data_IF_041614670110
#
_entry.id   IF_041614670110
#
_cell.length_a   1.000
_cell.length_b   1.000
_cell.length_c   1.000
_cell.angle_alpha   90.00
_cell.angle_beta   90.00
_cell.angle_gamma   90.00
#
_symmetry.space_group_name_H-M   'P 1'
#
loop_
_entity.id
_entity.type
_entity.pdbx_description
1 polymer ?
#
# COMPACT_ATOMS: atom_id res chain seq x y z
N UNK A 1 7.81 4.52 -11.13
CA UNK A 1 6.84 5.95 -11.30
C UNK A 1 5.60 5.19 -11.95
N UNK A 2 5.26 4.82 -12.72
CA UNK A 2 3.69 4.43 -13.69
C UNK A 2 2.73 4.06 -12.48
N UNK A 3 3.49 3.01 -11.58
CA UNK A 3 2.67 2.17 -10.42
C UNK A 3 2.29 3.05 -9.61
N UNK A 4 2.91 3.79 -9.17
CA UNK A 4 3.00 4.79 -8.17
C UNK A 4 1.73 5.74 -8.52
N UNK A 5 2.10 6.35 -9.50
CA UNK A 5 0.78 7.61 -10.11
C UNK A 5 -0.33 6.91 -10.48
N UNK A 6 -0.14 5.96 -11.23
CA UNK A 6 -1.47 5.87 -12.32
C UNK A 6 -2.00 4.89 -11.35
N UNK A 7 -1.37 3.79 -10.70
CA UNK A 7 -2.04 2.48 -10.41
C UNK A 7 -2.64 3.06 -8.65
N UNK A 8 -1.74 3.84 -8.12
CA UNK A 8 -2.07 4.30 -6.08
C UNK A 8 -2.72 5.37 -6.47
N UNK A 9 -2.44 6.21 -7.85
CA UNK A 9 -2.94 7.74 -7.65
C UNK A 9 -2.02 8.47 -6.80
N UNK A 10 -1.09 8.48 -6.82
CA UNK A 10 0.23 9.42 -5.88
C UNK A 10 0.56 10.58 -6.90
N UNK A 11 0.19 11.84 -5.87
CA UNK A 11 0.69 12.62 -6.90
C UNK A 11 2.12 12.84 -7.37
N UNK A 12 2.37 13.34 -8.03
CA UNK A 12 4.16 13.53 -8.65
C UNK A 12 4.63 14.30 -7.55
N UNK A 13 4.67 15.38 -7.42
CA UNK A 13 4.80 16.32 -6.36
C UNK A 13 5.16 15.52 -5.15
N UNK A 14 4.02 14.62 -4.33
CA UNK A 14 4.75 14.01 -3.46
C UNK A 14 5.92 12.97 -3.75
N UNK A 15 6.25 12.18 -4.86
CA UNK A 15 7.25 11.30 -5.19
C UNK A 15 8.62 12.28 -5.63
N UNK A 16 8.72 13.69 -5.93
CA UNK A 16 9.25 14.55 -6.03
C UNK A 16 10.23 15.03 -4.58
N UNK A 17 9.33 14.99 -3.60
CA UNK A 17 9.21 15.55 -2.28
C UNK A 17 10.41 14.19 -1.33
N UNK A 18 9.93 12.99 -1.76
CA UNK A 18 10.55 11.83 -1.46
C UNK A 18 11.27 10.45 -2.20
N UNK A 19 12.42 11.52 -3.20
CA UNK A 19 12.73 10.54 -3.51
C UNK A 19 13.20 8.94 -3.59
N UNK A 20 13.76 8.87 -1.83
CA UNK A 20 14.21 7.71 -1.76
C UNK A 20 12.94 7.08 -1.83
N UNK A 21 11.93 6.98 -1.66
CA UNK A 21 11.01 6.29 -1.39
C UNK A 21 11.07 4.92 -3.16
N UNK A 22 11.74 5.55 -4.15
CA UNK A 22 12.43 5.03 -5.50
C UNK A 22 13.27 4.34 -4.85
N UNK A 23 14.15 3.94 -4.11
CA UNK A 23 14.84 3.06 -4.02
C UNK A 23 14.09 2.19 -2.51
N UNK A 24 13.38 2.03 -2.33
CA UNK A 24 12.71 0.79 -1.88
C UNK A 24 12.43 -0.24 -2.62
N UNK A 25 12.43 -1.17 -2.05
CA UNK A 25 12.02 -2.50 -3.04
C UNK A 25 10.14 -3.07 -3.27
N UNK A 26 9.83 -2.10 -4.91
CA UNK A 26 8.73 -2.03 -5.23
C UNK A 26 7.32 -3.43 -4.65
N UNK A 27 8.00 -4.43 -5.31
CA UNK A 27 6.75 -5.58 -5.19
C UNK A 27 6.92 -6.32 -3.46
N UNK A 28 8.26 -5.77 -2.92
CA UNK A 28 8.58 -6.52 -1.53
C UNK A 28 7.89 -6.01 -0.32
N UNK A 29 7.20 -4.18 -0.88
CA UNK A 29 7.55 -3.48 0.39
C UNK A 29 6.27 -2.24 -0.21
N UNK A 30 6.84 -1.63 -1.18
CA UNK A 30 5.43 -0.28 -1.66
C UNK A 30 4.15 -1.12 -2.05
N UNK A 31 4.49 -2.20 -3.09
CA UNK A 31 3.08 -2.61 -3.70
C UNK A 31 2.43 -3.00 -2.35
N UNK A 32 2.39 -4.20 -1.96
CA UNK A 32 1.82 -4.77 -0.41
C UNK A 32 1.15 -3.93 0.03
N UNK A 33 1.72 -2.68 0.86
CA UNK A 33 1.53 -1.74 1.88
C UNK A 33 0.81 -0.88 1.40
N UNK A 34 0.69 -0.34 -0.12
CA UNK A 34 -0.32 0.59 -1.06
C UNK A 34 -1.33 0.05 -1.34
N UNK A 35 -1.28 -1.41 -1.46
CA UNK A 35 -2.45 -2.16 -1.22
C UNK A 35 -3.42 -2.24 -0.31
N UNK A 36 -3.18 -2.77 0.83
CA UNK A 36 -3.69 -2.49 1.95
C UNK A 36 -4.10 -1.81 2.51
N UNK A 37 -3.61 -0.65 2.03
CA UNK A 37 -4.39 1.24 2.20
C UNK A 37 -5.38 1.05 1.39
N UNK A 38 -5.47 0.70 0.22
CA UNK A 38 -6.27 0.73 -0.54
C UNK A 38 -7.68 0.20 -0.47
N UNK A 39 -7.34 -0.77 -0.16
CA UNK A 39 -8.49 -1.86 0.35
C UNK A 39 -8.68 -1.08 2.15
N UNK A 40 -8.09 -0.92 3.01
CA UNK A 40 -8.85 0.11 4.38
C UNK A 40 -9.34 1.44 3.86
N UNK A 41 -9.28 2.12 3.11
CA UNK A 41 -9.73 3.42 2.85
C UNK A 41 -11.24 2.82 1.68
N UNK A 42 -11.36 2.13 0.73
CA UNK A 42 -12.46 1.66 0.67
C UNK A 42 -13.25 1.26 1.52
N UNK A 43 -13.21 0.79 2.59
CA UNK A 43 -13.97 0.61 3.56
C UNK A 43 -14.12 1.63 4.90
N UNK A 44 -13.33 2.78 4.47
CA UNK A 44 -13.13 3.53 5.58
C UNK A 44 -12.74 3.14 6.84
N UNK A 45 -11.95 2.73 7.07
CA UNK A 45 -11.32 2.14 7.82
C UNK A 45 -10.04 3.09 7.91
N UNK A 46 -9.45 3.91 7.30
CA UNK A 46 -8.39 4.67 7.47
C UNK A 46 -8.32 5.65 6.88
N UNK A 47 -8.38 7.03 7.11
CA UNK A 47 -8.05 8.56 6.64
C UNK A 47 -7.57 8.44 4.92
N UNK A 48 -8.89 8.91 3.85
CA UNK A 48 -8.19 9.29 2.26
C UNK A 48 -7.34 10.21 2.67
N UNK A 49 -6.92 11.02 3.61
CA UNK A 49 -5.82 12.36 3.04
C UNK A 49 -4.35 11.81 3.86
N UNK A 50 -4.29 10.62 4.35
CA UNK A 50 -2.94 9.76 5.37
C UNK A 50 -2.17 10.02 3.32
N UNK A 51 -1.14 10.90 4.58
CA UNK A 51 0.32 10.73 3.90
C UNK A 51 0.68 9.11 3.60
N UNK A 52 0.64 8.58 2.14
CA UNK A 52 1.29 6.97 2.28
C UNK A 52 2.93 7.58 2.72
N UNK A 53 3.55 8.50 2.35
CA UNK A 53 4.98 8.10 3.23
C UNK A 53 5.41 7.75 4.32
N UNK A 54 4.74 8.21 5.49
CA UNK A 54 4.18 7.52 6.77
C UNK A 54 4.88 6.20 6.89
N UNK A 55 3.45 5.86 5.71
CA UNK A 55 3.67 4.29 5.91
C UNK A 55 4.42 3.34 4.94
N UNK A 56 4.49 3.82 3.99
CA UNK A 56 6.07 3.24 3.24
C UNK A 56 7.28 3.15 3.96
N UNK A 57 7.55 3.88 4.71
CA UNK A 57 8.87 4.26 5.38
C UNK A 57 8.75 3.70 7.01
N UNK A 58 7.48 3.23 7.46
CA UNK A 58 7.21 2.48 8.79
C UNK A 58 8.13 0.81 8.50
N UNK A 59 8.65 0.32 10.02
CA UNK A 59 9.63 -0.55 10.04
C UNK A 59 8.16 -1.71 9.95
N UNK A 60 8.39 -2.91 9.29
CA UNK A 60 7.29 -3.70 9.05
C UNK A 60 6.65 -4.29 10.09
N UNK A 61 7.44 -4.65 11.38
CA UNK A 61 6.17 -5.16 12.20
C UNK A 61 5.41 -4.17 12.64
N UNK A 62 5.32 -2.90 12.60
CA UNK A 62 4.66 -1.59 13.48
C UNK A 62 3.61 -1.23 11.80
N UNK A 63 3.91 -1.45 10.50
CA UNK A 63 3.25 -1.51 9.77
C UNK A 63 1.85 -2.40 9.85
N UNK A 64 2.17 -4.21 9.91
CA UNK A 64 1.60 -5.02 10.39
C UNK A 64 0.58 -4.56 11.46
N UNK A 65 1.35 -4.46 12.61
CA UNK A 65 0.55 -4.22 13.67
C UNK A 65 -0.79 -3.59 13.47
N UNK A 66 -0.35 -2.01 12.77
CA UNK A 66 -1.29 -0.62 12.20
C UNK A 66 -2.61 -1.24 11.24
N UNK A 67 -2.05 -1.97 10.69
CA UNK A 67 -2.79 -1.71 9.31
C UNK A 67 -3.13 -3.24 8.88
N UNK A 68 -2.69 -4.17 9.59
CA UNK A 68 -3.14 -5.47 8.98
C UNK A 68 -3.75 -6.47 10.11
N UNK A 69 -3.22 -6.80 11.43
CA UNK A 69 -3.52 -7.11 12.51
C UNK A 69 -4.48 -6.79 12.81
N UNK A 70 -4.52 -5.43 12.86
CA UNK A 70 -5.71 -4.26 13.76
C UNK A 70 -7.04 -4.52 12.89
N UNK A 71 -6.55 -4.55 11.87
CA UNK A 71 -8.06 -5.07 10.58
C UNK A 71 -8.33 -6.31 10.35
N UNK A 72 -8.12 -7.03 10.57
CA UNK A 72 -8.12 -8.60 9.98
C UNK A 72 -9.35 -9.53 10.47
N UNK A 73 -9.69 -8.71 11.76
CA UNK A 73 -11.14 -8.94 12.00
C UNK A 73 -12.32 -8.59 11.26
N UNK A 74 -12.38 -7.64 10.99
CA UNK A 74 -13.29 -6.75 9.75
C UNK A 74 -12.85 -7.27 8.54
N UNK A 75 -11.43 -7.59 7.98
CA UNK A 75 -11.30 -7.85 6.35
C UNK A 75 -10.41 -8.92 6.48
N UNK A 76 -10.44 -9.99 6.89
CA UNK A 76 -9.86 -11.39 7.09
C UNK A 76 -8.83 -11.31 5.59
N UNK A 77 -8.79 -10.90 4.58
CA UNK A 77 -7.95 -11.28 3.25
C UNK A 77 -7.06 -10.16 3.39
N UNK A 78 -6.91 -9.36 4.55
CA UNK A 78 -5.78 -7.92 4.20
C UNK A 78 -4.61 -8.98 4.44
N UNK A 79 -4.15 -10.22 5.67
CA UNK A 79 -3.41 -10.57 5.62
C UNK A 79 -2.42 -11.37 3.88
N UNK A 80 -3.43 -11.80 3.31
CA UNK A 80 -3.48 -12.42 1.80
C UNK A 80 -2.52 -11.34 0.98
N UNK A 81 -3.40 -10.57 0.90
CA UNK A 81 -3.34 -8.99 -0.08
C UNK A 81 -1.53 -8.72 0.40
N UNK A 82 -1.46 -8.21 1.69
CA UNK A 82 0.17 -8.71 1.99
C UNK A 82 1.25 -9.57 1.89
N UNK A 83 0.58 -10.31 2.00
CA UNK A 83 1.74 -11.42 1.43
C UNK A 83 1.56 -11.98 0.27
N UNK A 84 1.12 -11.61 -0.92
CA UNK A 84 0.86 -11.78 -1.93
C UNK A 84 2.28 -11.23 -2.12
N UNK A 85 3.13 -11.75 -2.87
CA UNK A 85 4.24 -11.94 -3.27
C UNK A 85 4.41 -11.62 -4.81
N UNK A 86 3.18 -12.29 -4.85
CA UNK A 86 3.10 -12.60 -6.81
C UNK A 86 1.95 -11.08 -6.82
N UNK A 87 2.67 -10.01 -7.26
CA UNK A 87 1.83 -8.90 -7.14
C UNK A 87 1.88 -8.68 -9.09
N UNK A 88 0.98 -9.41 -9.76
CA UNK A 88 0.92 -9.42 -11.35
C UNK A 88 -0.33 -9.52 -11.63
N UNK A 89 -1.29 -10.69 -11.34
CA UNK A 89 -2.48 -11.14 -11.76
C UNK A 89 -3.49 -10.46 -10.87
N UNK A 90 -3.19 -9.38 -10.04
CA UNK A 90 -4.70 -8.71 -9.18
C UNK A 90 -4.84 -7.19 -10.30
N UNK A 91 -4.10 -6.97 -11.05
CA UNK A 91 -4.19 -5.79 -11.88
C UNK A 91 -4.75 -5.87 -13.22
N UNK A 92 -5.01 -7.41 -13.09
CA UNK A 92 -5.56 -7.93 -15.23
C UNK A 92 -7.25 -8.09 -14.78
N UNK A 93 -7.90 -7.76 -13.62
CA UNK A 93 -9.41 -7.75 -14.01
C UNK A 93 -10.17 -6.46 -15.06
N UNK A 94 -9.62 -5.94 -15.21
CA UNK A 94 -10.14 -4.70 -15.67
C UNK A 94 -9.30 -4.39 -17.39
N UNK A 95 -8.77 -5.61 -18.72
CA UNK A 95 -8.84 -5.47 -19.72
C UNK A 95 -9.74 -5.82 -20.19
#
# INVERSE_FOLDING_TARGET
>A
MDFLVNKMEWKTGDIVTYPDILLMNLEKRIIPRCLVIKVLRSKGLVKYNMSLRPIIKLIEKKFLDKFVTKHIDTVPQLLKIYQRKEGLEALNMNS
#
